data_IF_671418921133
#
_entry.id   IF_671418921133
#
_cell.length_a   1.000
_cell.length_b   1.000
_cell.length_c   1.000
_cell.angle_alpha   90.00
_cell.angle_beta   90.00
_cell.angle_gamma   90.00
#
_symmetry.space_group_name_H-M   'P 1'
#
loop_
_entity.id
_entity.type
_entity.pdbx_description
1 polymer ?
#
# COMPACT_ATOMS: atom_id res chain seq x y z
N UNK A 1 -27.56 -45.02 17.57
CA UNK A 1 -26.22 -44.31 17.69
C UNK A 1 -26.26 -42.88 17.25
N UNK A 2 -25.80 -41.58 18.32
CA UNK A 2 -26.16 -40.56 18.32
C UNK A 2 -25.43 -39.81 19.16
N UNK A 3 -24.31 -39.21 18.83
CA UNK A 3 -23.25 -38.19 19.38
C UNK A 3 -23.72 -36.93 19.64
N UNK A 4 -24.64 -36.35 20.65
CA UNK A 4 -25.10 -34.88 20.40
C UNK A 4 -23.68 -34.97 21.42
N UNK A 5 -22.80 -33.61 20.87
CA UNK A 5 -22.25 -32.91 22.01
C UNK A 5 -22.47 -31.31 22.24
N UNK A 6 -23.52 -31.04 23.12
CA UNK A 6 -23.61 -29.45 23.22
C UNK A 6 -23.58 -29.67 24.58
N UNK A 7 -22.77 -29.05 25.38
CA UNK A 7 -22.53 -28.35 26.99
C UNK A 7 -20.97 -27.95 26.84
N UNK A 8 -21.01 -26.92 26.58
CA UNK A 8 -19.36 -26.18 27.94
C UNK A 8 -18.80 -24.64 26.80
N UNK A 9 -20.38 -23.42 27.15
CA UNK A 9 -19.35 -22.18 27.70
C UNK A 9 -20.93 -21.33 28.02
N UNK A 10 -20.89 -21.73 29.37
CA UNK A 10 -22.14 -20.98 29.74
C UNK A 10 -22.06 -20.33 31.20
N UNK A 11 -20.57 -19.94 31.66
CA UNK A 11 -20.57 -18.98 32.90
C UNK A 11 -19.56 -18.22 32.42
N UNK A 12 -19.30 -17.44 31.99
CA UNK A 12 -19.06 -15.90 32.60
C UNK A 12 -19.02 -14.55 32.20
N UNK A 13 -20.48 -14.25 32.27
CA UNK A 13 -21.07 -12.96 32.71
C UNK A 13 -22.39 -13.05 33.45
N UNK A 14 -22.26 -13.25 35.05
CA UNK A 14 -23.03 -12.95 35.82
C UNK A 14 -22.56 -12.70 37.04
N UNK A 15 -21.62 -11.28 37.03
CA UNK A 15 -21.70 -10.39 38.38
C UNK A 15 -21.07 -9.42 38.02
N UNK A 16 -21.19 -8.08 37.88
CA UNK A 16 -21.64 -7.54 38.92
C UNK A 16 -23.18 -6.64 38.82
N UNK A 17 -24.08 -6.30 39.52
CA UNK A 17 -24.67 -5.17 39.47
C UNK A 17 -24.85 -4.76 40.89
N UNK A 18 -24.78 -3.38 41.09
CA UNK A 18 -25.40 -2.65 42.30
C UNK A 18 -24.81 -1.90 42.91
N UNK A 19 -24.92 -0.82 42.79
CA UNK A 19 -23.94 0.50 43.32
C UNK A 19 -24.58 1.66 42.64
N UNK A 20 -25.60 2.47 43.12
CA UNK A 20 -26.44 4.00 42.51
C UNK A 20 -24.87 4.79 43.03
N UNK A 21 -24.09 5.65 41.95
CA UNK A 21 -24.18 7.01 42.03
C UNK A 21 -23.89 7.70 40.54
N UNK A 22 -24.38 8.83 40.72
CA UNK A 22 -24.53 9.71 39.13
C UNK A 22 -23.51 9.90 38.70
N UNK A 23 -23.84 9.32 37.28
CA UNK A 23 -22.86 9.94 36.04
C UNK A 23 -22.27 11.19 35.59
N UNK A 24 -22.09 11.61 36.29
CA UNK A 24 -20.75 13.05 35.97
C UNK A 24 -20.54 12.87 34.50
N UNK A 25 -21.49 13.07 33.28
CA UNK A 25 -20.95 13.42 32.24
C UNK A 25 -19.62 12.13 31.85
N UNK A 26 -19.62 11.49 30.99
CA UNK A 26 -18.16 10.47 30.35
C UNK A 26 -18.82 11.09 29.30
N UNK A 27 -17.44 11.25 28.63
CA UNK A 27 -17.01 11.39 27.40
C UNK A 27 -17.79 10.65 26.37
N UNK A 28 -18.55 9.82 25.49
CA UNK A 28 -19.20 9.58 24.44
C UNK A 28 -17.93 9.16 23.86
N UNK A 29 -17.16 8.14 23.84
CA UNK A 29 -16.03 7.81 23.32
C UNK A 29 -16.55 7.28 21.74
N UNK A 30 -16.30 8.09 20.94
CA UNK A 30 -16.94 8.32 19.91
C UNK A 30 -15.94 6.73 19.36
N UNK A 31 -16.35 5.74 19.27
CA UNK A 31 -15.64 4.49 18.32
C UNK A 31 -15.35 4.93 17.10
N UNK A 32 -16.27 5.54 16.18
CA UNK A 32 -15.91 5.87 14.68
C UNK A 32 -15.05 7.04 15.10
N UNK A 33 -14.82 7.93 15.56
CA UNK A 33 -13.28 9.21 15.87
C UNK A 33 -12.41 7.88 16.43
N UNK A 34 -12.36 7.62 17.40
CA UNK A 34 -11.47 6.54 17.83
C UNK A 34 -11.06 5.39 16.58
N UNK A 35 -11.58 4.47 16.24
CA UNK A 35 -11.01 3.67 15.06
C UNK A 35 -10.81 5.00 13.52
N UNK A 36 -11.34 6.03 13.32
CA UNK A 36 -10.84 6.74 12.15
C UNK A 36 -9.44 7.15 12.63
N UNK A 37 -9.08 7.89 14.04
CA UNK A 37 -8.39 8.25 14.46
C UNK A 37 -6.98 6.79 14.32
N UNK A 38 -7.35 5.21 14.69
CA UNK A 38 -6.46 4.11 14.50
C UNK A 38 -6.28 4.32 12.93
N UNK A 39 -6.66 4.66 11.75
CA UNK A 39 -6.19 4.46 10.39
C UNK A 39 -5.39 5.61 10.40
N UNK A 40 -5.19 6.96 10.73
CA UNK A 40 -4.48 8.20 10.58
C UNK A 40 -3.57 8.45 10.92
N UNK A 41 -2.41 7.56 10.70
CA UNK A 41 -1.43 7.68 10.89
C UNK A 41 -0.81 8.59 10.49
N UNK A 42 0.41 9.31 10.65
CA UNK A 42 1.41 10.38 11.06
C UNK A 42 1.65 10.51 9.24
N UNK A 43 2.14 9.35 8.36
CA UNK A 43 1.72 9.41 7.19
C UNK A 43 0.37 9.87 6.42
N UNK A 44 -1.00 9.18 6.79
CA UNK A 44 -2.07 10.14 6.75
C UNK A 44 -2.28 11.46 6.33
N UNK A 45 -1.85 12.15 7.72
CA UNK A 45 -2.00 13.76 7.89
C UNK A 45 -1.19 14.03 7.36
N UNK A 46 0.50 13.74 7.08
CA UNK A 46 1.50 14.70 6.43
C UNK A 46 0.56 14.72 4.83
N UNK A 47 0.41 13.61 4.43
CA UNK A 47 -0.29 13.87 2.98
C UNK A 47 -1.78 14.54 2.75
N UNK A 48 -2.63 14.60 3.56
CA UNK A 48 -3.67 15.04 3.63
C UNK A 48 -3.78 16.39 3.82
N UNK A 49 -2.31 16.98 4.29
CA UNK A 49 -1.75 18.09 4.34
C UNK A 49 -1.27 19.13 3.16
N UNK A 50 -0.66 17.96 2.47
CA UNK A 50 0.16 18.34 1.49
C UNK A 50 -1.33 18.57 0.04
N UNK A 51 -2.35 17.69 0.32
CA UNK A 51 -3.94 17.95 -0.22
C UNK A 51 -3.96 19.08 -0.06
N UNK A 52 -4.36 19.35 0.85
CA UNK A 52 -4.97 20.63 1.28
C UNK A 52 -4.00 22.00 0.60
N UNK A 53 -3.04 21.87 1.12
CA UNK A 53 -2.01 22.97 0.26
C UNK A 53 -1.93 22.64 -1.07
N UNK A 54 -2.10 21.85 -2.18
CA UNK A 54 -1.66 22.09 -3.47
C UNK A 54 -3.60 22.25 -3.32
N UNK A 55 -4.51 22.20 -3.33
CA UNK A 55 -6.05 22.57 -3.94
C UNK A 55 -6.05 23.79 -3.14
N UNK A 56 -5.59 24.56 -1.91
CA UNK A 56 -5.20 26.03 -2.12
C UNK A 56 -4.31 26.81 -3.09
N UNK A 57 -3.32 26.03 -3.44
CA UNK A 57 -2.96 26.92 -4.48
C UNK A 57 -3.54 26.87 -6.10
N UNK A 58 -4.08 26.08 -5.97
CA UNK A 58 -5.08 25.62 -7.46
C UNK A 58 -5.98 26.78 -7.45
N UNK A 59 -7.19 26.69 -6.43
CA UNK A 59 -8.02 27.75 -6.01
C UNK A 59 -7.70 29.52 -6.37
N UNK A 60 -6.49 30.03 -5.94
CA UNK A 60 -5.99 31.04 -6.07
C UNK A 60 -5.53 31.22 -7.24
N UNK A 61 -5.57 30.21 -8.56
CA UNK A 61 -5.52 30.38 -9.96
C UNK A 61 -6.58 30.20 -10.60
N UNK A 62 -7.81 30.03 -9.87
CA UNK A 62 -8.67 29.85 -10.97
C UNK A 62 -9.92 30.27 -9.34
N UNK A 63 -9.81 32.11 -9.88
CA UNK A 63 -11.03 32.97 -8.81
C UNK A 63 -12.44 32.39 -8.85
N UNK A 64 -13.47 31.99 -8.86
CA UNK A 64 -14.68 32.37 -8.40
C UNK A 64 -15.55 31.71 -7.98
N UNK A 65 -15.65 31.70 -6.39
CA UNK A 65 -16.63 31.14 -5.88
C UNK A 65 -16.64 30.60 -5.26
N UNK A 66 -17.14 31.59 -3.72
CA UNK A 66 -17.98 30.46 -2.26
C UNK A 66 -16.79 29.86 -1.26
N UNK A 67 -17.05 30.46 -0.09
CA UNK A 67 -16.42 29.79 1.16
C UNK A 67 -17.05 28.09 1.28
N UNK A 68 -15.80 27.10 1.74
CA UNK A 68 -16.65 26.26 1.78
C UNK A 68 -17.27 25.94 2.89
N UNK A 69 -18.66 24.72 3.17
CA UNK A 69 -19.74 24.49 3.88
C UNK A 69 -18.56 23.77 5.13
N UNK A 70 -18.76 23.77 6.46
CA UNK A 70 -18.14 23.16 7.35
C UNK A 70 -19.79 21.50 7.29
N UNK A 71 -19.14 20.68 6.31
CA UNK A 71 -19.95 19.50 6.44
C UNK A 71 -18.68 18.74 6.88
N UNK A 72 -19.03 17.93 7.96
CA UNK A 72 -18.25 16.82 8.75
C UNK A 72 -18.35 15.79 8.18
N UNK A 73 -18.74 15.31 6.97
CA UNK A 73 -18.26 14.11 6.31
C UNK A 73 -16.60 14.16 5.56
N UNK A 74 -16.77 12.77 5.94
CA UNK A 74 -15.02 12.47 5.39
C UNK A 74 -14.99 12.59 3.80
N UNK A 75 -16.28 12.55 3.04
CA UNK A 75 -16.27 13.27 1.36
C UNK A 75 -16.24 14.39 1.56
N UNK A 76 -15.81 15.48 2.80
CA UNK A 76 -15.39 16.98 1.64
C UNK A 76 -14.19 16.97 1.65
N UNK A 77 -13.27 16.46 1.66
CA UNK A 77 -11.92 16.50 1.65
C UNK A 77 -11.15 16.04 0.09
N UNK A 78 -11.39 17.09 -0.92
CA UNK A 78 -10.83 17.71 -1.65
C UNK A 78 -10.58 16.87 -3.16
N UNK A 79 -11.95 17.13 -3.66
CA UNK A 79 -12.07 16.42 -5.61
C UNK A 79 -11.26 16.82 -6.62
N UNK A 80 -10.22 16.53 -6.10
CA UNK A 80 -9.30 16.40 -7.71
C UNK A 80 -8.60 15.24 -8.30
N UNK A 81 -9.08 14.45 -8.54
CA UNK A 81 -7.78 13.41 -8.92
C UNK A 81 -6.60 13.75 -9.55
N UNK A 82 -6.61 14.59 -10.56
CA UNK A 82 -5.68 15.32 -11.08
C UNK A 82 -4.42 16.08 -9.78
N UNK A 83 -4.52 16.47 -8.87
CA UNK A 83 -4.00 16.24 -7.69
C UNK A 83 -3.05 15.02 -7.65
N UNK A 84 -3.61 13.91 -7.43
CA UNK A 84 -2.88 12.93 -6.94
C UNK A 84 -1.87 12.59 -8.20
N UNK A 85 -2.08 12.20 -9.52
CA UNK A 85 -1.44 11.25 -10.47
C UNK A 85 0.33 12.53 -10.45
N UNK A 86 0.04 13.59 -10.82
CA UNK A 86 0.82 14.16 -10.53
C UNK A 86 1.32 14.93 -9.94
N UNK A 87 1.13 15.50 -8.33
CA UNK A 87 1.58 16.03 -7.96
C UNK A 87 1.86 15.61 -6.19
N UNK A 88 1.70 14.09 -5.97
CA UNK A 88 1.63 13.44 -4.43
C UNK A 88 1.94 12.16 -4.78
N UNK A 89 2.68 11.57 -6.11
CA UNK A 89 3.20 10.42 -6.15
C UNK A 89 5.06 10.89 -5.88
N UNK A 90 5.13 10.17 -4.51
CA UNK A 90 6.73 10.45 -4.01
C UNK A 90 7.36 9.05 -3.54
N UNK A 91 8.22 9.25 -4.02
CA UNK A 91 9.31 10.08 -5.53
C UNK A 91 8.53 9.61 -6.46
N UNK A 92 8.56 10.74 -7.37
CA UNK A 92 8.47 10.89 -8.37
C UNK A 92 9.50 10.08 -9.41
N UNK A 93 8.93 9.44 -10.64
CA UNK A 93 9.67 8.61 -11.73
C UNK A 93 11.20 8.96 -11.89
N UNK A 94 10.74 10.38 -12.04
CA UNK A 94 12.33 11.27 -12.77
C UNK A 94 13.25 11.21 -11.75
N UNK A 95 12.94 11.52 -10.33
CA UNK A 95 14.01 11.34 -8.73
C UNK A 95 14.27 9.67 -8.69
N UNK A 96 13.21 8.80 -8.84
CA UNK A 96 13.70 7.85 -8.81
C UNK A 96 14.91 7.21 -9.86
N UNK A 97 14.55 7.85 -10.81
CA UNK A 97 15.73 7.20 -12.27
C UNK A 97 16.95 8.00 -11.65
N UNK A 98 17.34 9.32 -11.17
CA UNK A 98 18.42 9.69 -10.78
C UNK A 98 18.90 9.11 -9.34
N UNK A 99 17.91 8.82 -8.58
CA UNK A 99 18.09 7.95 -7.34
C UNK A 99 19.00 6.65 -7.26
N UNK A 100 18.42 5.95 -8.58
CA UNK A 100 19.24 4.41 -9.06
C UNK A 100 20.20 4.25 -9.65
N UNK A 101 20.56 5.50 -10.26
CA UNK A 101 21.66 5.80 -11.43
C UNK A 101 22.59 5.89 -10.33
N UNK A 102 22.57 7.18 -9.54
CA UNK A 102 23.69 7.43 -8.62
C UNK A 102 24.17 6.55 -7.42
N UNK A 103 22.79 5.70 -7.10
CA UNK A 103 23.19 4.51 -6.26
C UNK A 103 24.04 3.38 -6.35
N UNK A 104 24.98 2.90 -5.56
CA UNK A 104 25.94 1.64 -5.43
C UNK A 104 24.86 0.79 -5.59
N UNK A 105 23.86 0.60 -6.26
CA UNK A 105 23.37 -0.86 -6.35
C UNK A 105 23.84 -2.08 -7.55
N UNK A 106 23.72 -3.09 -7.37
CA UNK A 106 24.04 -3.60 -8.06
C UNK A 106 22.92 -4.06 -9.32
N UNK A 107 23.56 -4.33 -10.58
CA UNK A 107 22.78 -4.61 -12.14
C UNK A 107 21.55 -5.38 -11.51
N UNK A 108 21.42 -6.71 -10.99
CA UNK A 108 20.20 -7.38 -10.98
C UNK A 108 19.44 -6.69 -10.02
N UNK A 109 19.59 -6.00 -8.64
CA UNK A 109 18.92 -5.43 -7.75
C UNK A 109 18.52 -4.09 -8.28
N UNK A 110 19.17 -3.28 -8.98
CA UNK A 110 18.40 -2.51 -9.42
C UNK A 110 17.48 -2.20 -10.56
N UNK A 111 17.07 -3.76 -11.16
CA UNK A 111 16.25 -4.00 -12.21
C UNK A 111 15.07 -4.22 -11.27
N UNK A 112 14.93 -5.05 -10.24
CA UNK A 112 14.11 -5.04 -8.84
C UNK A 112 13.44 -4.28 -8.61
N UNK A 113 14.34 -3.19 -8.35
CA UNK A 113 14.37 -2.07 -7.75
C UNK A 113 12.86 -0.97 -8.48
N UNK A 114 14.05 -0.97 -9.90
CA UNK A 114 13.00 -0.14 -10.77
C UNK A 114 11.82 -1.03 -11.10
N UNK A 115 11.37 -2.35 -11.03
CA UNK A 115 10.19 -2.66 -11.59
C UNK A 115 9.43 -2.48 -9.98
N UNK A 116 9.77 -2.62 -8.72
CA UNK A 116 9.03 -2.09 -7.70
C UNK A 116 8.58 -0.68 -8.18
N UNK A 117 9.44 -0.02 -8.12
CA UNK A 117 8.62 1.54 -8.93
C UNK A 117 7.81 1.94 -10.01
N UNK A 118 8.14 1.40 -10.77
CA UNK A 118 7.02 1.06 -11.64
C UNK A 118 5.69 0.40 -11.16
N UNK A 119 5.49 -0.77 -10.75
CA UNK A 119 4.29 -1.54 -10.41
C UNK A 119 3.37 -0.21 -9.33
N UNK A 120 4.65 0.37 -8.32
CA UNK A 120 3.55 1.62 -7.35
C UNK A 120 3.20 2.10 -8.15
N UNK A 121 3.87 2.99 -9.32
CA UNK A 121 3.64 3.81 -10.06
C UNK A 121 2.17 3.69 -10.99
N UNK A 122 1.83 2.31 -11.15
CA UNK A 122 0.96 1.80 -12.10
C UNK A 122 -0.23 1.91 -11.48
N UNK A 123 0.23 1.38 -9.88
CA UNK A 123 -0.94 0.93 -9.06
C UNK A 123 -1.77 2.27 -8.61
N UNK A 124 -0.12 3.48 -8.57
CA UNK A 124 -1.04 4.56 -8.49
C UNK A 124 -2.07 5.36 -9.28
N UNK A 125 -1.25 5.25 -10.49
CA UNK A 125 -2.19 5.38 -11.50
C UNK A 125 -3.30 5.26 -12.11
N UNK A 126 -3.70 3.96 -11.31
CA UNK A 126 -4.91 2.86 -11.55
C UNK A 126 -5.99 3.66 -10.69
N UNK A 127 -5.55 3.48 -9.44
CA UNK A 127 -6.25 4.07 -8.40
C UNK A 127 -6.57 5.99 -8.38
N UNK A 128 -6.07 6.98 -8.73
CA UNK A 128 -6.12 7.97 -9.87
C UNK A 128 -7.61 7.90 -10.98
N UNK A 129 -7.45 6.84 -11.87
CA UNK A 129 -8.38 6.82 -12.60
C UNK A 129 -9.67 6.60 -11.95
N UNK A 130 -9.46 5.08 -11.20
CA UNK A 130 -10.77 4.70 -10.01
C UNK A 130 -11.29 5.76 -9.42
N UNK A 131 -10.92 7.10 -8.61
CA UNK A 131 -11.19 8.08 -8.38
C UNK A 131 -11.78 9.22 -9.32
N UNK A 132 -11.02 9.32 -10.45
CA UNK A 132 -11.75 10.30 -11.02
C UNK A 132 -13.01 9.67 -11.51
N UNK A 133 -13.45 8.16 -11.48
CA UNK A 133 -14.44 7.54 -12.30
C UNK A 133 -15.65 8.06 -10.94
N UNK A 134 -15.45 7.75 -9.75
CA UNK A 134 -16.27 7.69 -8.46
C UNK A 134 -16.77 9.32 -8.88
N UNK A 135 -15.55 9.97 -8.52
CA UNK A 135 -16.38 11.79 -9.05
C UNK A 135 -16.92 12.29 -9.95
N UNK A 136 -16.65 11.39 -11.47
CA UNK A 136 -17.73 11.51 -12.20
C UNK A 136 -19.03 10.80 -12.24
N UNK A 137 -19.52 9.64 -11.39
CA UNK A 137 -20.19 8.60 -11.26
C UNK A 137 -21.38 9.92 -10.36
N UNK A 138 -20.60 10.23 -8.78
CA UNK A 138 -21.62 10.99 -7.95
C UNK A 138 -21.74 12.55 -8.69
N UNK A 139 -21.33 12.99 -10.01
CA UNK A 139 -21.71 14.27 -10.13
C UNK A 139 -22.79 13.83 -11.10
N UNK A 140 -22.86 12.68 -11.47
CA UNK A 140 -23.94 12.64 -12.59
C UNK A 140 -24.83 12.10 -11.79
N UNK A 141 -24.50 11.16 -10.57
CA UNK A 141 -25.90 11.04 -9.73
C UNK A 141 -26.58 12.26 -8.85
N UNK A 142 -25.70 13.09 -8.26
CA UNK A 142 -26.20 14.55 -7.79
C UNK A 142 -27.33 15.08 -8.84
N UNK A 143 -26.94 15.15 -9.90
CA UNK A 143 -27.59 15.48 -11.40
C UNK A 143 -29.32 14.73 -11.44
N UNK A 144 -29.10 13.52 -10.78
CA UNK A 144 -30.47 13.01 -10.95
C UNK A 144 -31.01 12.77 -10.26
N UNK A 145 -30.74 12.54 -8.65
CA UNK A 145 -31.61 12.77 -7.73
C UNK A 145 -32.88 13.81 -7.38
N UNK A 146 -32.78 14.84 -8.05
CA UNK A 146 -34.64 15.33 -8.03
C UNK A 146 -35.07 14.81 -8.89
N UNK A 147 -35.03 14.09 -9.96
CA UNK A 147 -35.54 13.44 -10.81
C UNK A 147 -36.08 12.27 -10.02
N UNK A 148 -35.93 11.58 -8.96
CA UNK A 148 -35.80 10.47 -7.84
C UNK A 148 -36.52 10.69 -7.05
N UNK A 149 -36.96 11.87 -6.45
CA UNK A 149 -37.43 12.57 -5.34
C UNK A 149 -39.16 13.14 -5.58
N UNK A 150 -39.13 13.25 -6.68
CA UNK A 150 -40.48 13.51 -7.43
C UNK A 150 -41.41 12.48 -6.94
N UNK A 151 -43.06 12.89 -6.51
CA UNK A 151 -43.64 11.26 -6.12
C UNK A 151 -44.25 11.15 -7.70
N UNK A 152 -44.03 11.78 -8.37
CA UNK A 152 -45.21 12.01 -9.56
C UNK A 152 -44.50 11.26 -10.89
N UNK A 153 -43.99 10.01 -10.45
CA UNK A 153 -43.26 9.12 -12.01
C UNK A 153 -43.84 8.61 -12.57
N UNK A 154 -43.74 8.60 -14.41
CA UNK A 154 -43.96 7.41 -14.90
C UNK A 154 -42.53 6.38 -14.79
N UNK A 155 -43.25 5.19 -14.15
CA UNK A 155 -41.72 4.34 -14.09
C UNK A 155 -41.18 3.52 -15.25
N UNK A 156 -42.00 3.92 -16.32
CA UNK A 156 -41.12 3.43 -17.52
C UNK A 156 -39.74 4.16 -18.00
N UNK A 157 -40.00 5.87 -17.60
CA UNK A 157 -39.25 6.85 -18.05
C UNK A 157 -37.81 6.73 -17.23
N UNK A 158 -37.89 5.98 -15.62
CA UNK A 158 -36.91 5.79 -14.60
C UNK A 158 -36.09 4.15 -15.31
N UNK A 159 -36.44 3.14 -15.99
CA UNK A 159 -36.49 2.40 -16.51
C UNK A 159 -35.56 2.97 -17.93
N UNK A 160 -35.90 3.69 -18.11
CA UNK A 160 -35.12 4.12 -19.67
C UNK A 160 -33.93 5.15 -19.55
N UNK A 161 -34.31 5.65 -18.25
CA UNK A 161 -33.11 6.61 -17.50
C UNK A 161 -32.21 5.84 -17.11
N UNK A 162 -32.54 4.53 -15.95
CA UNK A 162 -31.68 3.65 -15.50
C UNK A 162 -30.26 2.71 -16.75
N UNK A 163 -31.40 2.56 -17.60
CA UNK A 163 -30.63 2.14 -18.79
C UNK A 163 -29.10 2.91 -19.42
N UNK A 164 -29.64 4.25 -19.29
CA UNK A 164 -28.42 5.07 -19.88
C UNK A 164 -27.73 5.71 -18.29
N UNK A 165 -28.13 5.32 -16.78
CA UNK A 165 -27.37 5.37 -15.94
C UNK A 165 -26.28 4.21 -15.94
N UNK A 166 -26.86 3.41 -16.37
CA UNK A 166 -25.90 1.87 -15.73
C UNK A 166 -24.99 1.78 -16.72
N UNK A 167 -24.62 2.61 -18.00
CA UNK A 167 -23.33 2.63 -18.53
C UNK A 167 -22.42 3.95 -17.75
N UNK A 168 -22.89 4.43 -17.35
CA UNK A 168 -22.02 5.16 -15.77
C UNK A 168 -20.90 4.54 -15.45
N UNK A 169 -21.57 3.00 -15.34
CA UNK A 169 -20.34 2.02 -14.42
C UNK A 169 -19.53 0.92 -15.64
N UNK A 170 -19.59 1.82 -16.66
CA UNK A 170 -19.25 0.61 -17.73
C UNK A 170 -17.31 0.86 -17.34
N UNK A 171 -16.71 2.40 -16.87
CA UNK A 171 -15.49 2.68 -16.38
C UNK A 171 -15.24 1.51 -15.17
N UNK A 172 -15.90 1.08 -14.11
CA UNK A 172 -15.46 0.26 -13.68
C UNK A 172 -15.54 -1.35 -13.91
N UNK A 173 -16.54 -1.25 -15.04
CA UNK A 173 -16.40 -3.09 -15.34
C UNK A 173 -15.10 -3.11 -16.04
N UNK A 174 -14.90 -2.11 -16.85
CA UNK A 174 -13.40 -2.34 -17.77
C UNK A 174 -12.28 -1.94 -16.90
N UNK A 175 -12.26 -1.27 -15.56
CA UNK A 175 -11.19 -1.20 -14.43
C UNK A 175 -10.79 -2.84 -13.80
N UNK A 176 -11.78 -3.27 -13.55
CA UNK A 176 -11.74 -5.02 -12.91
C UNK A 176 -10.50 -5.33 -13.52
N UNK A 177 -10.61 -5.45 -14.66
CA UNK A 177 -9.31 -6.22 -15.52
C UNK A 177 -8.26 -5.61 -15.16
N UNK A 178 -7.67 -4.37 -15.46
CA UNK A 178 -6.50 -3.69 -15.01
C UNK A 178 -6.44 -4.00 -13.24
N UNK A 179 -6.93 -3.98 -12.54
CA UNK A 179 -6.97 -4.10 -11.43
C UNK A 179 -6.06 -5.50 -11.05
N UNK A 180 -6.50 -6.34 -11.86
CA UNK A 180 -6.57 -7.86 -11.89
C UNK A 180 -4.93 -8.08 -12.83
N UNK A 181 -4.66 -7.48 -13.30
CA UNK A 181 -3.37 -7.44 -14.19
C UNK A 181 -2.59 -6.43 -13.06
N UNK A 182 -2.52 -5.95 -12.77
CA UNK A 182 -1.62 -4.83 -11.55
C UNK A 182 -1.46 -5.24 -10.45
N UNK A 183 -2.23 -5.86 -9.70
CA UNK A 183 -1.99 -7.19 -8.53
C UNK A 183 -1.50 -8.32 -9.59
N UNK A 184 -1.78 -8.97 -9.81
CA UNK A 184 -1.10 -10.21 -10.41
C UNK A 184 1.10 -9.86 -11.14
N UNK A 185 1.16 -8.63 -11.57
CA UNK A 185 2.49 -7.81 -11.74
C UNK A 185 3.17 -7.63 -10.64
N UNK A 186 2.20 -7.12 -9.27
CA UNK A 186 2.55 -7.10 -7.90
C UNK A 186 2.85 -8.31 -7.02
N UNK A 187 2.24 -9.52 -7.50
CA UNK A 187 2.50 -10.96 -7.02
C UNK A 187 3.66 -11.76 -7.69
N UNK A 188 3.84 -11.41 -8.86
CA UNK A 188 5.27 -12.00 -9.52
C UNK A 188 6.48 -11.25 -8.87
N UNK A 189 6.28 -9.69 -8.53
CA UNK A 189 7.48 -8.91 -8.14
C UNK A 189 8.01 -9.23 -6.58
N UNK A 190 6.83 -9.65 -6.57
CA UNK A 190 6.94 -9.71 -4.53
C UNK A 190 8.01 -11.35 -4.76
N UNK A 191 7.43 -12.31 -5.28
CA UNK A 191 8.23 -13.86 -5.67
C UNK A 191 9.25 -13.62 -5.86
N UNK A 192 10.13 -12.50 -7.16
CA UNK A 192 11.33 -12.53 -7.62
C UNK A 192 11.79 -11.71 -6.35
N UNK A 193 11.42 -10.66 -5.70
CA UNK A 193 11.89 -9.96 -4.61
C UNK A 193 12.35 -10.99 -3.57
N UNK A 194 10.85 -11.55 -3.40
CA UNK A 194 11.77 -12.66 -1.97
C UNK A 194 12.87 -13.49 -2.50
N UNK A 195 12.91 -14.52 -3.45
CA UNK A 195 13.61 -15.04 -4.10
C UNK A 195 15.26 -14.10 -3.89
N UNK A 196 15.29 -13.41 -4.58
CA UNK A 196 16.62 -12.69 -4.75
C UNK A 196 16.39 -12.35 -3.38
N UNK A 197 15.97 -11.86 -2.43
CA UNK A 197 16.33 -11.72 -0.75
C UNK A 197 16.89 -12.99 -0.11
N UNK A 198 16.80 -13.99 -0.02
CA UNK A 198 16.94 -15.64 0.10
C UNK A 198 18.25 -15.48 -0.55
N UNK A 199 18.29 -15.73 -1.68
CA UNK A 199 19.72 -16.50 -2.39
C UNK A 199 20.26 -14.92 -1.93
N UNK A 200 20.94 -13.91 -2.03
CA UNK A 200 21.41 -12.98 -1.33
C UNK A 200 21.93 -13.00 0.00
N UNK A 201 20.84 -13.70 1.37
CA UNK A 201 20.38 -14.21 2.27
C UNK A 201 21.51 -15.38 3.06
N UNK A 202 21.28 -16.43 1.76
CA UNK A 202 22.07 -17.53 1.63
C UNK A 202 23.44 -17.10 2.02
N UNK A 203 24.49 -15.96 0.44
CA UNK A 203 25.36 -15.90 0.21
C UNK A 203 25.83 -14.84 1.37
N UNK A 204 25.30 -14.60 2.21
CA UNK A 204 25.88 -13.65 3.33
C UNK A 204 25.80 -14.69 4.32
N UNK A 205 25.24 -15.73 4.86
CA UNK A 205 25.34 -16.57 6.03
C UNK A 205 26.85 -17.22 5.59
N UNK A 206 26.99 -17.90 4.16
CA UNK A 206 27.95 -18.48 3.46
C UNK A 206 29.23 -17.88 3.99
N UNK A 207 29.61 -16.25 3.56
CA UNK A 207 30.69 -15.87 4.13
C UNK A 207 30.88 -15.39 5.63
N UNK A 208 29.71 -15.52 6.21
CA UNK A 208 29.96 -14.83 7.90
C UNK A 208 30.76 -16.59 8.59
N UNK A 209 30.31 -17.70 7.76
CA UNK A 209 30.97 -19.15 8.01
C UNK A 209 31.83 -19.35 7.48
N UNK A 210 32.42 -18.93 6.97
CA UNK A 210 33.59 -18.45 5.93
C UNK A 210 34.93 -18.05 7.41
N UNK A 211 34.05 -16.51 7.41
CA UNK A 211 34.81 -15.54 8.39
C UNK A 211 35.16 -16.43 9.57
N UNK A 212 33.86 -17.40 10.25
CA UNK A 212 34.26 -17.82 11.61
C UNK A 212 35.14 -19.08 11.45
N UNK A 213 35.24 -19.96 10.15
CA UNK A 213 36.23 -21.22 10.16
C UNK A 213 37.60 -20.25 9.75
N UNK A 214 38.10 -19.28 9.18
CA UNK A 214 38.74 -18.71 8.83
C UNK A 214 39.91 -18.51 10.28
N UNK A 215 39.29 -17.82 11.51
CA UNK A 215 39.77 -17.15 12.21
C UNK A 215 40.57 -18.79 13.26
N UNK A 216 39.21 -20.40 12.97
CA UNK A 216 40.19 -21.58 13.34
C UNK A 216 41.46 -21.93 12.69
N UNK A 217 41.30 -21.42 11.67
CA UNK A 217 42.73 -22.07 10.61
C UNK A 217 43.52 -21.05 10.87
N UNK A 218 43.27 -20.07 11.00
CA UNK A 218 44.48 -18.94 11.36
C UNK A 218 45.02 -18.81 12.92
N UNK A 219 44.16 -19.40 13.81
CA UNK A 219 44.47 -19.73 15.28
C UNK A 219 45.48 -20.79 14.68
N UNK A 220 44.89 -22.10 14.68
CA UNK A 220 45.80 -23.17 14.01
C UNK A 220 47.08 -23.42 13.37
N UNK A 221 47.07 -22.52 12.55
CA UNK A 221 48.28 -22.59 11.83
C UNK A 221 49.57 -21.31 12.11
N UNK A 222 48.68 -20.39 13.10
CA UNK A 222 50.09 -19.39 14.40
C UNK A 222 50.47 -20.70 15.66
N UNK A 223 49.63 -21.33 15.75
CA UNK A 223 50.37 -22.34 17.17
C UNK A 223 51.31 -23.69 16.24
N UNK A 224 51.34 -24.03 15.12
CA UNK A 224 52.11 -24.71 14.59
C UNK A 224 52.91 -24.10 14.33
N UNK A 225 53.06 -22.50 13.73
CA UNK A 225 53.88 -22.03 13.03
C UNK A 225 55.04 -21.04 14.36
N UNK A 226 54.29 -21.37 15.81
CA UNK A 226 55.16 -20.93 16.86
C UNK A 226 56.28 -21.93 17.49
N UNK A 227 55.81 -23.12 17.04
CA UNK A 227 55.96 -24.24 17.01
C UNK A 227 57.28 -25.17 16.13
N UNK A 228 56.54 -24.65 15.20
CA UNK A 228 58.30 -24.80 13.74
C UNK A 228 59.11 -23.71 14.01
N UNK A 229 58.90 -22.21 14.22
CA UNK A 229 59.90 -21.32 14.25
C UNK A 229 61.15 -21.73 15.53
N UNK A 230 60.44 -21.93 16.63
CA UNK A 230 60.98 -22.18 18.03
C UNK A 230 61.91 -24.04 17.30
N UNK A 231 61.46 -24.61 16.30
CA UNK A 231 62.22 -25.95 16.45
C UNK A 231 63.45 -25.67 14.96
N UNK A 232 63.22 -24.94 14.24
CA UNK A 232 64.66 -24.80 12.95
C UNK A 232 64.29 -23.09 12.83
N UNK A 233 65.85 -22.78 12.70
CA UNK A 233 66.55 -21.43 11.77
C UNK A 233 66.53 -21.84 10.40
N UNK A 234 65.07 -21.71 9.53
CA UNK A 234 65.69 -20.99 8.17
C UNK A 234 64.81 -20.30 7.85
N UNK A 235 65.04 -19.29 6.81
CA UNK A 235 64.48 -18.13 6.46
C UNK A 235 63.96 -18.44 5.06
N UNK A 236 62.55 -18.75 4.99
CA UNK A 236 62.46 -18.48 3.55
C UNK A 236 60.58 -19.09 3.23
N UNK A 237 59.69 -18.33 4.27
CA UNK A 237 58.21 -18.54 4.20
C UNK A 237 57.85 -17.42 4.39
N UNK A 238 58.12 -15.95 4.16
CA UNK A 238 57.36 -14.95 4.66
C UNK A 238 56.71 -14.61 3.37
N UNK A 239 57.15 -14.94 2.13
CA UNK A 239 56.28 -14.39 0.76
C UNK A 239 55.05 -14.76 0.74
N UNK A 240 54.76 -16.01 0.92
CA UNK A 240 53.77 -16.53 1.09
C UNK A 240 51.96 -16.73 1.21
N UNK A 241 52.09 -16.44 2.33
CA UNK A 241 50.21 -16.03 2.73
C UNK A 241 50.25 -14.76 2.62
N UNK A 242 50.92 -14.04 2.09
CA UNK A 242 50.64 -12.23 2.45
C UNK A 242 49.94 -11.94 0.90
N UNK A 243 50.09 -12.60 0.16
CA UNK A 243 49.26 -11.80 -1.48
C UNK A 243 48.00 -12.62 -1.55
N UNK A 244 47.61 -13.47 -1.05
CA UNK A 244 46.26 -14.01 -0.75
C UNK A 244 44.80 -13.37 0.22
N UNK A 245 45.17 -12.98 0.98
CA UNK A 245 44.88 -12.07 1.85
C UNK A 245 44.23 -11.18 1.47
N UNK A 246 45.46 -10.25 0.59
CA UNK A 246 45.16 -8.68 0.46
C UNK A 246 44.01 -8.29 -0.79
N UNK A 247 43.51 -8.99 -1.40
CA UNK A 247 42.45 -9.00 -2.34
C UNK A 247 41.02 -9.08 -1.44
N UNK A 248 41.04 -9.81 -0.73
CA UNK A 248 39.25 -10.33 -0.28
C UNK A 248 38.89 -9.33 0.94
N UNK A 249 38.22 -8.23 0.73
CA UNK A 249 37.99 -7.25 1.85
C UNK A 249 36.27 -7.92 2.47
N UNK A 250 36.37 -8.89 2.97
CA UNK A 250 35.00 -9.68 3.66
C UNK A 250 33.74 -8.59 4.26
N UNK A 251 34.87 -7.62 5.03
CA UNK A 251 33.17 -6.55 5.64
C UNK A 251 33.03 -5.95 4.43
N UNK A 252 33.45 -5.11 3.55
CA UNK A 252 32.96 -4.55 2.10
C UNK A 252 31.51 -5.68 1.78
N UNK A 253 32.38 -6.46 1.53
CA UNK A 253 31.16 -7.35 0.52
C UNK A 253 29.48 -8.08 1.75
N UNK A 254 30.49 -7.83 2.60
CA UNK A 254 29.18 -8.74 3.58
C UNK A 254 28.19 -7.15 3.86
N UNK A 255 28.91 -6.06 4.09
CA UNK A 255 27.91 -4.72 4.55
C UNK A 255 26.77 -4.89 3.04
N UNK A 256 27.95 -5.01 1.98
CA UNK A 256 26.89 -4.61 0.81
C UNK A 256 25.75 -6.01 0.89
N UNK A 257 25.97 -6.88 0.96
CA UNK A 257 24.80 -7.90 0.93
C UNK A 257 23.98 -7.62 1.72
N UNK A 258 24.33 -6.92 3.04
CA UNK A 258 22.85 -6.63 4.39
C UNK A 258 21.91 -5.77 3.55
N UNK A 259 23.00 -4.85 3.14
CA UNK A 259 22.08 -3.92 2.57
C UNK A 259 21.51 -4.18 1.43
N UNK A 260 21.62 -4.33 0.77
CA UNK A 260 20.83 -5.18 -0.51
C UNK A 260 19.44 -6.30 0.18
N UNK A 261 20.08 -7.18 0.79
CA UNK A 261 19.04 -7.81 1.82
C UNK A 261 17.89 -6.83 2.27
N UNK A 262 17.96 -5.54 2.81
CA UNK A 262 17.27 -4.82 3.52
C UNK A 262 16.45 -4.23 2.41
N UNK A 263 17.00 -3.20 1.21
CA UNK A 263 16.31 -3.29 0.48
C UNK A 263 15.40 -3.90 -0.12
N UNK A 264 15.76 -5.39 -0.80
CA UNK A 264 14.67 -6.10 -1.23
C UNK A 264 13.65 -6.55 -0.08
N UNK A 265 13.94 -6.33 1.40
CA UNK A 265 13.02 -6.93 2.01
C UNK A 265 11.77 -5.48 2.13
N UNK A 266 12.27 -4.53 2.16
CA UNK A 266 11.47 -3.22 1.95
C UNK A 266 10.66 -3.27 0.85
N UNK A 267 11.42 -3.39 -0.22
CA UNK A 267 10.48 -3.48 -1.36
C UNK A 267 9.10 -4.86 -1.50
N UNK A 268 9.66 -5.83 -0.75
CA UNK A 268 8.50 -7.14 -1.07
C UNK A 268 7.50 -6.81 -0.08
N UNK A 269 7.93 -6.26 0.80
CA UNK A 269 6.49 -5.47 1.97
C UNK A 269 6.02 -4.88 1.61
N UNK A 270 6.58 -3.80 0.65
CA UNK A 270 5.71 -2.47 0.26
C UNK A 270 4.45 -3.13 -0.77
N UNK A 271 5.74 -4.11 -1.62
CA UNK A 271 5.08 -4.98 -2.87
C UNK A 271 3.61 -5.50 -2.81
N UNK A 272 3.65 -6.33 -1.28
CA UNK A 272 3.18 -7.49 -0.74
C UNK A 272 2.00 -6.68 -0.46
N UNK A 273 2.07 -5.19 0.47
CA UNK A 273 0.93 -5.10 1.26
C UNK A 273 -0.01 -3.79 0.22
N UNK A 274 0.50 -3.35 -0.82
CA UNK A 274 -0.15 -2.80 -2.25
C UNK A 274 -0.88 -3.90 -2.62
N UNK A 275 -0.33 -5.11 -3.01
CA UNK A 275 -0.83 -6.29 -3.43
C UNK A 275 -2.16 -6.39 -2.92
N UNK A 276 -2.27 -6.01 -1.48
CA UNK A 276 -3.62 -6.58 -0.44
C UNK A 276 -4.41 -5.50 -0.59
N UNK A 277 -3.83 -3.80 -0.18
CA UNK A 277 -4.97 -2.91 -0.86
C UNK A 277 -5.57 -2.92 -2.30
N UNK A 278 -4.96 -3.44 -3.52
CA UNK A 278 -5.39 -3.78 -4.44
C UNK A 278 -6.34 -5.02 -4.48
N UNK A 279 -6.44 -6.02 -3.08
CA UNK A 279 -7.65 -6.75 -3.17
C UNK A 279 -8.69 -6.30 -2.99
N UNK A 280 -8.76 -5.46 -1.92
CA UNK A 280 -9.68 -4.57 -1.46
C UNK A 280 -10.13 -4.08 -2.67
N UNK A 281 -9.96 -2.96 -3.10
CA UNK A 281 -10.29 -2.31 -4.09
C UNK A 281 -10.83 -3.08 -5.30
N UNK A 282 -10.36 -4.52 -5.41
CA UNK A 282 -10.79 -5.32 -6.60
C UNK A 282 -11.97 -6.09 -6.30
N UNK A 283 -12.42 -6.38 -4.85
CA UNK A 283 -13.59 -6.50 -4.02
C UNK A 283 -14.90 -5.66 -4.32
N UNK A 284 -14.64 -4.50 -3.54
CA UNK A 284 -15.34 -3.02 -3.63
C UNK A 284 -15.33 -2.82 -5.20
N UNK A 285 -14.58 -2.86 -6.22
CA UNK A 285 -14.84 -2.70 -7.25
C UNK A 285 -16.44 -3.74 -7.96
N UNK A 286 -16.11 -4.67 -7.77
CA UNK A 286 -16.60 -6.11 -7.87
C UNK A 286 -17.92 -6.28 -7.34
N UNK A 287 -17.82 -5.55 -6.17
CA UNK A 287 -19.08 -5.41 -5.40
C UNK A 287 -20.27 -4.34 -5.85
N UNK A 288 -19.88 -3.03 -6.24
CA UNK A 288 -20.13 -2.24 -7.16
C UNK A 288 -20.98 -2.62 -8.53
N UNK A 289 -19.92 -3.09 -9.54
CA UNK A 289 -20.24 -3.89 -10.65
C UNK A 289 -21.35 -4.91 -9.93
N UNK A 290 -21.39 -6.02 -9.34
CA UNK A 290 -22.62 -6.87 -9.67
C UNK A 290 -23.59 -6.34 -9.20
N UNK A 291 -23.61 -4.97 -8.46
CA UNK A 291 -25.03 -3.88 -7.64
C UNK A 291 -25.51 -3.61 -9.05
N UNK A 292 -24.66 -3.18 -10.09
CA UNK A 292 -25.51 -2.66 -11.10
C UNK A 292 -25.73 -3.57 -12.00
N UNK A 293 -25.33 -4.46 -12.17
CA UNK A 293 -25.37 -6.04 -13.59
C UNK A 293 -26.58 -6.50 -12.85
N UNK A 294 -27.19 -6.58 -11.80
CA UNK A 294 -27.91 -6.73 -10.99
C UNK A 294 -29.77 -5.90 -11.30
N UNK A 295 -29.33 -4.53 -11.27
CA UNK A 295 -30.51 -3.69 -11.85
C UNK A 295 -30.50 -3.65 -13.02
N UNK A 296 -29.43 -4.23 -13.75
CA UNK A 296 -29.68 -3.82 -15.20
C UNK A 296 -30.22 -5.24 -15.66
N UNK A 297 -30.13 -6.52 -15.34
CA UNK A 297 -30.64 -7.68 -15.52
C UNK A 297 -32.37 -7.77 -14.89
N UNK A 298 -32.31 -7.10 -14.39
CA UNK A 298 -34.08 -6.78 -13.99
C UNK A 298 -34.46 -5.34 -14.97
N UNK A 299 -34.12 -4.58 -15.04
CA UNK A 299 -34.29 -3.78 -16.09
C UNK A 299 -34.87 -4.39 -17.53
N UNK A 300 -33.77 -5.36 -18.15
CA UNK A 300 -33.79 -5.85 -19.50
C UNK A 300 -35.19 -7.00 -19.20
N UNK A 301 -35.06 -7.79 -17.90
CA UNK A 301 -35.95 -8.48 -18.20
C UNK A 301 -37.12 -7.98 -18.50
N UNK A 302 -37.90 -6.93 -17.59
CA UNK A 302 -39.06 -6.40 -17.32
C UNK A 302 -39.38 -5.28 -18.77
N UNK A 303 -38.94 -5.04 -19.24
CA UNK A 303 -38.37 -4.17 -21.34
C UNK A 303 -39.10 -5.59 -21.75
N UNK A 304 -38.26 -6.93 -21.88
CA UNK A 304 -38.89 -7.62 -22.55
C UNK A 304 -40.10 -8.31 -23.12
N UNK A 305 -40.84 -8.12 -21.83
CA UNK A 305 -42.13 -9.27 -21.49
C UNK A 305 -43.44 -8.18 -21.97
N UNK A 306 -43.42 -7.34 -22.66
CA UNK A 306 -44.90 -6.92 -22.92
C UNK A 306 -46.13 -6.25 -21.91
N UNK A 307 -46.98 -7.56 -21.16
CA UNK A 307 -47.94 -7.61 -20.25
C UNK A 307 -47.91 -6.94 -19.00
N UNK A 308 -46.80 -7.50 -18.56
CA UNK A 308 -46.24 -6.92 -16.91
C UNK A 308 -45.58 -5.37 -17.24
N UNK A 309 -45.14 -4.69 -17.84
CA UNK A 309 -44.21 -3.93 -18.23
C UNK A 309 -44.55 -2.82 -16.98
N UNK A 310 -45.58 -2.68 -16.53
CA UNK A 310 -45.55 -1.56 -15.43
C UNK A 310 -45.79 -1.90 -14.26
N UNK A 311 -45.75 -2.93 -13.81
CA UNK A 311 -45.82 -3.49 -12.64
C UNK A 311 -44.09 -3.56 -12.39
N UNK A 312 -43.55 -4.35 -13.93
CA UNK A 312 -42.17 -4.60 -13.50
C UNK A 312 -40.95 -3.65 -13.43
N UNK A 313 -41.82 -2.30 -14.13
CA UNK A 313 -40.62 -0.80 -13.92
C UNK A 313 -41.23 -0.20 -12.26
N UNK A 314 -42.66 -0.25 -11.80
CA UNK A 314 -42.56 -0.42 -10.56
C UNK A 314 -41.17 -0.56 -9.93
N UNK A 315 -41.56 -2.02 -9.80
CA UNK A 315 -40.50 -2.68 -8.95
C UNK A 315 -38.78 -2.40 -9.50
N UNK A 316 -38.38 -2.18 -10.93
CA UNK A 316 -37.34 -1.89 -10.91
C UNK A 316 -36.76 -0.55 -10.54
N UNK A 317 -37.74 0.41 -10.21
CA UNK A 317 -38.02 1.71 -9.91
C UNK A 317 -37.43 1.96 -8.25
N UNK A 318 -37.91 0.41 -7.38
CA UNK A 318 -38.21 0.36 -6.25
C UNK A 318 -36.36 0.09 -5.85
N UNK A 319 -35.96 -1.24 -6.58
CA UNK A 319 -34.06 -1.70 -6.30
C UNK A 319 -33.32 -0.44 -6.97
N UNK A 320 -33.94 0.31 -8.03
CA UNK A 320 -33.27 1.49 -8.26
C UNK A 320 -32.96 2.78 -6.87
N UNK A 321 -33.96 2.70 -6.37
CA UNK A 321 -34.40 3.99 -5.21
C UNK A 321 -33.45 3.03 -3.94
N UNK A 322 -33.26 1.66 -3.87
CA UNK A 322 -32.83 1.01 -2.43
C UNK A 322 -31.47 1.11 -2.96
N UNK A 323 -30.65 0.73 -4.23
CA UNK A 323 -29.70 1.19 -4.74
C UNK A 323 -28.88 2.24 -4.77
N UNK A 324 -29.77 3.40 -4.92
CA UNK A 324 -29.06 4.47 -4.31
C UNK A 324 -28.18 5.02 -3.33
N UNK A 325 -28.64 4.32 -1.98
CA UNK A 325 -28.38 4.59 -0.41
C UNK A 325 -26.84 3.54 -0.40
N UNK A 326 -26.97 2.57 -1.07
CA UNK A 326 -26.10 1.39 -1.04
C UNK A 326 -25.35 1.78 -1.91
N UNK A 327 -25.10 1.99 -3.03
CA UNK A 327 -24.32 2.69 -3.72
C UNK A 327 -23.41 4.03 -3.51
N UNK A 328 -24.08 4.79 -2.79
CA UNK A 328 -23.33 6.23 -2.27
C UNK A 328 -22.52 5.44 -1.02
N UNK A 329 -22.49 4.42 -0.03
CA UNK A 329 -22.28 4.04 1.06
C UNK A 329 -21.12 3.19 0.58
N UNK A 330 -21.12 2.66 -0.77
CA UNK A 330 -20.09 2.41 -1.37
C UNK A 330 -18.88 2.49 -2.19
N UNK A 331 -19.46 3.63 -2.81
CA UNK A 331 -18.53 4.56 -3.60
C UNK A 331 -17.79 5.41 -2.44
N UNK A 332 -17.60 5.64 -0.87
CA UNK A 332 -17.59 6.27 0.07
C UNK A 332 -16.55 5.24 0.64
N UNK A 333 -16.89 3.95 0.87
CA UNK A 333 -15.92 2.64 0.90
C UNK A 333 -14.86 2.44 0.34
N UNK A 334 -14.76 2.73 -0.79
CA UNK A 334 -14.08 2.53 -2.20
C UNK A 334 -13.62 3.68 -2.22
N UNK A 335 -13.50 4.86 -2.30
CA UNK A 335 -13.01 6.18 -2.18
C UNK A 335 -11.89 6.03 -0.72
N UNK A 336 -12.14 5.97 0.45
CA UNK A 336 -11.33 5.74 1.30
C UNK A 336 -10.46 4.83 1.54
N UNK A 337 -10.50 3.58 0.65
CA UNK A 337 -9.67 2.73 0.63
C UNK A 337 -8.70 3.26 -0.71
N UNK A 338 -8.92 3.80 -1.89
CA UNK A 338 -8.12 4.31 -2.81
C UNK A 338 -7.43 5.41 -1.75
N UNK A 339 -8.03 6.46 -0.96
CA UNK A 339 -6.85 6.94 -0.21
C UNK A 339 -5.51 6.21 0.39
N UNK A 340 -6.18 5.86 1.13
CA UNK A 340 -5.52 4.50 1.85
C UNK A 340 -4.47 3.78 1.31
N UNK A 341 -4.65 3.58 -0.17
CA UNK A 341 -3.53 2.50 -1.16
C UNK A 341 -2.81 4.21 -1.36
N UNK A 342 -2.75 5.33 -2.02
CA UNK A 342 -2.11 6.20 -2.21
C UNK A 342 -1.06 6.56 -0.65
N UNK A 343 -1.66 6.34 0.32
CA UNK A 343 -0.63 6.53 1.72
C UNK A 343 0.29 5.61 1.89
N UNK A 344 -0.10 4.07 0.97
CA UNK A 344 0.80 3.00 1.60
C UNK A 344 2.10 3.06 0.57
N UNK A 345 1.51 3.68 -0.92
CA UNK A 345 2.23 3.58 -2.17
C UNK A 345 3.72 4.20 -1.53
N UNK A 346 3.15 5.53 -1.53
CA UNK A 346 4.09 6.54 -1.06
C UNK A 346 4.68 6.42 0.11
N UNK A 347 4.36 6.28 1.14
CA UNK A 347 5.21 5.58 2.21
C UNK A 347 5.64 4.59 1.91
N UNK A 348 5.60 3.25 1.34
CA UNK A 348 6.41 2.19 0.76
C UNK A 348 7.66 2.84 -0.28
N UNK A 349 7.02 3.72 -1.30
CA UNK A 349 8.56 4.00 -1.96
C UNK A 349 9.50 5.21 -0.87
N UNK A 350 9.07 6.29 -0.25
CA UNK A 350 9.44 6.59 0.58
C UNK A 350 10.68 5.43 1.23
N UNK A 351 10.53 4.58 2.32
CA UNK A 351 11.18 3.73 2.73
C UNK A 351 12.01 3.57 2.09
N UNK A 352 11.95 2.48 0.89
CA UNK A 352 12.82 2.22 0.29
C UNK A 352 14.01 3.19 -0.58
N UNK A 353 13.75 4.73 -0.75
CA UNK A 353 14.67 5.15 -0.78
C UNK A 353 15.35 5.93 0.23
N UNK A 354 14.90 5.66 1.48
CA UNK A 354 15.59 5.91 2.77
C UNK A 354 16.46 4.58 2.48
N UNK A 355 16.20 3.44 2.58
CA UNK A 355 16.94 2.32 2.33
C UNK A 355 18.15 2.40 1.09
N UNK A 356 17.68 3.00 0.05
CA UNK A 356 18.98 3.34 -0.88
C UNK A 356 19.85 4.32 -0.77
N UNK A 357 19.54 5.36 0.14
CA UNK A 357 20.50 6.17 0.05
C UNK A 357 21.10 6.09 1.53
N UNK A 358 20.63 5.99 3.02
CA UNK A 358 21.24 5.37 4.27
C UNK A 358 22.37 4.97 4.06
N UNK A 359 22.10 3.78 2.92
CA UNK A 359 23.19 2.73 2.73
C UNK A 359 24.51 3.25 1.89
N UNK A 360 24.83 4.87 1.27
CA UNK A 360 25.89 5.22 0.77
C UNK A 360 26.94 6.22 1.90
N UNK A 361 26.32 5.91 3.27
CA UNK A 361 27.51 6.58 4.41
C UNK A 361 28.52 5.27 3.93
N UNK A 362 30.29 6.20 4.34
CA UNK A 362 30.66 4.90 4.65
C UNK A 362 30.94 4.66 6.13
N UNK A 363 31.52 4.14 6.92
CA UNK A 363 31.35 3.72 8.24
C UNK A 363 32.44 4.49 8.63
N UNK A 364 31.96 5.30 9.58
CA UNK A 364 33.16 6.42 10.34
C UNK A 364 34.14 5.51 11.01
N UNK A 365 35.25 5.65 10.48
CA UNK A 365 36.57 5.04 10.82
C UNK A 365 37.07 6.25 12.12
N UNK A 366 36.70 6.33 12.95
CA UNK A 366 36.82 7.08 14.33
C UNK A 366 38.20 6.29 14.42
N UNK A 367 39.19 7.09 13.79
CA UNK A 367 40.64 6.79 14.42
C UNK A 367 40.39 7.81 15.82
N UNK A 368 40.66 6.58 17.17
CA UNK A 368 41.20 7.22 18.45
C UNK A 368 41.93 8.13 18.36
N UNK A 369 42.08 9.08 19.13
CA UNK A 369 43.27 10.40 19.53
C UNK A 369 44.02 9.28 20.76
N UNK A 370 44.89 9.34 20.73
CA UNK A 370 46.32 8.53 21.20
C UNK A 370 46.53 9.60 22.40
N UNK A 371 46.44 8.97 23.37
CA UNK A 371 46.55 9.70 24.59
C UNK A 371 48.31 9.84 24.46
N UNK A 372 48.07 11.25 24.82
CA UNK A 372 49.19 12.01 25.34
C UNK A 372 49.81 12.33 26.59
N UNK A 373 49.90 11.50 27.61
CA UNK A 373 50.85 12.06 29.06
C UNK A 373 51.48 12.87 28.89
N UNK A 374 51.29 13.92 30.05
CA UNK A 374 52.47 14.69 30.18
C UNK A 374 53.97 15.03 29.82
N UNK A 375 53.79 16.78 30.03
CA UNK A 375 54.33 17.48 30.82
C UNK A 375 53.52 18.46 31.25
#
# INVERSE_FOLDING_TARGET
>A
MGIKVSSKIKRILASTASGSSNPKDGADVDVREEYANAFRTESYNHFWTRVVQLSRKKSTVSSSSSPPVESSSTSARLMSYRLFAHNLLDPDPNTITRILDVSRVGRHTRTLLSDYFLETANAFLLCTLLLKNIHHLRSKYESLKPKFQSENHNSLALVDQFAEISKWFDPFISSGSRIQLIRSGCLDLVKHLESRRDKTRAKLKLINGLTHSSGLLVLALTTTLIVTIASHAFALFIAGPTLLTSRFKPAGLRNKLTKTVARLDVAAKGTYILSRDLDTISRLVTRINDEVNHVRAMAEFWVGRGSGRVRGSEEVARELKRCEESFSEELDELEEHIYLCFMTINRARNLLVKEILDSDDPPNCSFAPKSKKKL
#
